data_IF_223646832845
#
_entry.id   IF_223646832845
#
_cell.length_a   1.000
_cell.length_b   1.000
_cell.length_c   1.000
_cell.angle_alpha   90.00
_cell.angle_beta   90.00
_cell.angle_gamma   90.00
#
_symmetry.space_group_name_H-M   'P 1'
#
loop_
_entity.id
_entity.type
_entity.pdbx_description
1 polymer ?
#
# COMPACT_ATOMS: atom_id res chain seq x y z
N UNK A 1 16.08 17.21 17.19
CA UNK A 1 15.55 15.45 16.39
C UNK A 1 15.26 15.80 15.24
N UNK A 2 16.16 15.84 14.40
CA UNK A 2 16.00 15.58 12.91
C UNK A 2 15.12 14.66 12.37
N UNK A 3 14.51 15.68 11.99
CA UNK A 3 12.94 15.05 10.82
C UNK A 3 14.07 14.27 9.35
N UNK A 4 15.21 13.64 9.89
CA UNK A 4 16.13 13.66 8.93
C UNK A 4 15.86 12.03 7.81
N UNK A 5 14.90 11.47 8.44
CA UNK A 5 14.43 9.98 7.52
C UNK A 5 12.84 10.12 6.87
N UNK A 6 12.44 11.53 7.03
CA UNK A 6 11.76 10.97 5.94
C UNK A 6 10.36 10.20 6.82
N UNK A 7 9.03 10.66 5.91
CA UNK A 7 7.80 10.17 6.19
C UNK A 7 7.06 9.25 5.18
N UNK A 8 6.17 8.06 5.22
CA UNK A 8 5.08 7.69 4.11
C UNK A 8 4.00 8.47 3.80
N UNK A 9 3.97 9.18 2.67
CA UNK A 9 2.91 10.28 2.74
C UNK A 9 1.45 9.33 1.91
N UNK A 10 0.47 9.72 2.21
CA UNK A 10 -0.52 8.74 1.03
C UNK A 10 -0.21 9.79 0.05
N UNK A 11 -1.08 8.99 -1.12
CA UNK A 11 -0.81 9.35 -2.53
C UNK A 11 -2.54 9.34 -3.25
N UNK A 12 -2.79 8.05 -3.16
CA UNK A 12 -3.87 7.83 -3.69
C UNK A 12 -4.41 6.21 -3.68
N UNK A 13 -5.56 5.45 -3.64
CA UNK A 13 -5.86 4.24 -3.57
C UNK A 13 -5.86 4.05 -5.01
N UNK A 14 -5.29 2.80 -5.68
CA UNK A 14 -5.47 2.26 -6.51
C UNK A 14 -6.27 1.09 -6.86
N UNK A 15 -5.87 0.32 -8.14
CA UNK A 15 -6.48 -1.11 -8.17
C UNK A 15 -5.61 -1.30 -8.71
N UNK A 16 -4.81 -2.80 -8.02
CA UNK A 16 -3.82 -3.44 -8.70
C UNK A 16 -4.33 -5.01 -9.18
N UNK A 17 -4.11 -5.58 -10.08
CA UNK A 17 -4.31 -6.72 -10.64
C UNK A 17 -3.08 -7.88 -10.27
N UNK A 18 -2.91 -8.81 -9.25
CA UNK A 18 -2.25 -9.86 -9.01
C UNK A 18 -2.09 -10.72 -9.60
N UNK A 19 -1.19 -10.42 -10.50
CA UNK A 19 -1.06 -11.91 -11.29
C UNK A 19 -0.15 -12.95 -10.46
N UNK A 20 -0.57 -14.24 -10.14
CA UNK A 20 -0.07 -15.76 -9.26
C UNK A 20 0.89 -15.92 -10.66
N UNK A 21 2.15 -16.44 -10.18
CA UNK A 21 3.12 -17.10 -10.84
C UNK A 21 2.38 -18.83 -10.93
N UNK A 22 2.81 -19.57 -11.95
CA UNK A 22 2.70 -20.91 -12.01
C UNK A 22 1.86 -21.96 -10.77
N UNK A 23 2.89 -21.71 -10.45
CA UNK A 23 3.17 -21.95 -8.58
C UNK A 23 2.12 -22.06 -7.63
N UNK A 24 1.14 -21.12 -7.94
CA UNK A 24 0.87 -20.63 -6.93
C UNK A 24 -1.00 -20.74 -7.30
N UNK A 25 -1.89 -21.25 -7.11
CA UNK A 25 -3.09 -22.61 -8.04
C UNK A 25 -4.40 -20.96 -7.99
N UNK A 26 -3.98 -20.53 -6.77
CA UNK A 26 -4.75 -18.92 -6.74
C UNK A 26 -5.02 -17.77 -8.52
N UNK A 27 -6.44 -17.85 -8.21
CA UNK A 27 -6.61 -17.26 -10.04
C UNK A 27 -5.90 -16.05 -9.90
N UNK A 28 -5.68 -15.42 -11.12
CA UNK A 28 -5.81 -13.53 -10.66
C UNK A 28 -7.10 -13.31 -10.47
N UNK A 29 -6.54 -11.90 -9.44
CA UNK A 29 -7.50 -11.16 -9.05
C UNK A 29 -7.24 -9.66 -9.03
N UNK A 30 -8.21 -9.02 -8.53
CA UNK A 30 -7.87 -7.17 -8.23
C UNK A 30 -8.39 -7.14 -7.02
N UNK A 31 -7.40 -6.45 -6.46
CA UNK A 31 -7.15 -5.88 -4.86
C UNK A 31 -7.26 -4.56 -4.92
N UNK A 32 -7.56 -3.65 -4.04
CA UNK A 32 -7.18 -1.97 -3.67
C UNK A 32 -6.17 -1.96 -2.91
N UNK A 33 -5.15 -1.07 -2.76
CA UNK A 33 -4.17 -0.92 -2.45
C UNK A 33 -3.70 0.43 -2.19
N UNK A 34 -3.33 1.33 -1.13
CA UNK A 34 -2.69 2.45 -1.23
C UNK A 34 -1.24 2.92 -1.34
N UNK A 35 -1.41 3.64 -2.49
CA UNK A 35 -0.03 4.54 -3.24
C UNK A 35 0.51 5.41 -1.75
N UNK A 36 1.58 4.87 -1.37
CA UNK A 36 2.11 5.86 -0.61
C UNK A 36 3.83 6.61 -1.15
N UNK A 37 4.39 7.56 -0.88
CA UNK A 37 5.62 7.84 -1.42
C UNK A 37 6.15 8.04 -0.56
N UNK A 38 7.55 8.11 0.01
CA UNK A 38 8.54 8.50 1.11
C UNK A 38 8.98 9.88 1.07
N UNK A 39 8.91 10.61 1.88
CA UNK A 39 9.19 11.79 1.74
C UNK A 39 10.58 12.49 1.52
N UNK A 40 11.65 11.80 2.06
CA UNK A 40 13.01 11.88 2.17
C UNK A 40 13.62 11.56 0.80
N UNK A 41 13.07 10.04 0.32
CA UNK A 41 13.53 8.87 -0.55
C UNK A 41 12.71 9.43 -2.15
N UNK A 42 11.85 9.81 -2.03
CA UNK A 42 11.26 9.63 -3.35
C UNK A 42 10.72 8.32 -3.89
N UNK A 43 10.97 7.32 -3.25
CA UNK A 43 10.24 5.73 -3.29
C UNK A 43 8.78 5.66 -3.13
N UNK A 44 8.41 4.87 -4.06
CA UNK A 44 7.18 4.00 -3.71
C UNK A 44 6.76 3.08 -3.15
N UNK A 45 5.70 2.83 -2.50
CA UNK A 45 5.15 1.36 -1.93
C UNK A 45 3.70 1.47 -1.81
N UNK A 46 3.46 -0.11 -2.22
CA UNK A 46 1.90 -0.32 -2.41
C UNK A 46 1.44 -0.88 -0.97
N UNK A 47 0.64 -0.99 -0.57
CA UNK A 47 0.01 -1.59 0.94
C UNK A 47 -1.48 -1.99 0.38
N UNK A 48 -1.71 -2.98 0.63
CA UNK A 48 -2.92 -3.61 0.98
C UNK A 48 -4.16 -2.82 1.50
N UNK A 49 -5.18 -2.21 0.86
CA UNK A 49 -6.15 -0.95 1.48
C UNK A 49 -6.35 -1.82 3.28
N UNK A 50 -6.30 -3.39 2.79
CA UNK A 50 -7.33 -4.05 4.20
C UNK A 50 -5.63 -3.95 5.62
N UNK A 51 -4.33 -3.90 4.94
CA UNK A 51 -3.29 -3.78 6.13
C UNK A 51 -3.24 -2.41 6.75
N UNK A 52 -3.99 -1.58 5.88
CA UNK A 52 -4.30 -0.16 6.70
C UNK A 52 -5.66 0.21 7.62
N UNK A 53 -6.40 -0.47 7.10
CA UNK A 53 -7.37 -0.22 7.52
C UNK A 53 -8.05 -1.21 9.18
N UNK A 54 -7.07 -1.72 8.96
CA UNK A 54 -7.32 -2.79 10.07
C UNK A 54 -6.29 -2.55 11.80
N UNK A 55 -5.85 -1.47 11.67
CA UNK A 55 -5.22 -0.28 12.42
C UNK A 55 -5.72 1.17 12.78
N UNK A 56 -6.99 1.10 12.52
CA UNK A 56 -7.23 2.46 11.89
C UNK A 56 -8.73 2.00 12.81
N UNK A 57 -9.21 2.50 13.84
CA UNK A 57 -10.28 2.93 14.92
C UNK A 57 -11.84 2.95 13.67
N UNK A 58 -12.29 2.50 13.07
CA UNK A 58 -13.59 2.89 12.30
C UNK A 58 -14.47 4.20 13.04
N UNK A 59 -14.08 5.55 13.07
CA UNK A 59 -14.58 6.44 13.50
C UNK A 59 -15.78 6.53 12.31
N UNK A 60 -17.07 6.11 13.31
CA UNK A 60 -18.40 5.71 13.19
C UNK A 60 -18.96 7.38 13.02
#
# INVERSE_FOLDING_TARGET
MSDADGYWRFCAIVEREIITTPTVTAPPHTERAVLEQHTGSGEYRLRPLDDVTDGGERIA
#
